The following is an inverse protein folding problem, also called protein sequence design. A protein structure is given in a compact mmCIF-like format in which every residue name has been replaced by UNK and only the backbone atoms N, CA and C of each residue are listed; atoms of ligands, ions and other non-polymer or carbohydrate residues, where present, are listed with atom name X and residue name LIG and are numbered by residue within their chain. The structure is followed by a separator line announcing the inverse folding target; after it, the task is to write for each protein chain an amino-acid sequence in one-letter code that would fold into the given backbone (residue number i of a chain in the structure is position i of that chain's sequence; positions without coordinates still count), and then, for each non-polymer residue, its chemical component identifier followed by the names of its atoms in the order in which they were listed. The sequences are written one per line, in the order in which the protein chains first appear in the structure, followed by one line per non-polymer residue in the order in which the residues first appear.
data_IF_257272152582
#
_entry.id   IF_257272152582
#
_cell.length_a   1.000
_cell.length_b   1.000
_cell.length_c   1.000
_cell.angle_alpha   90.00
_cell.angle_beta   90.00
_cell.angle_gamma   90.00
#
_symmetry.space_group_name_H-M   'P 1'
#
loop_
_entity.id
_entity.type
_entity.pdbx_description
1 polymer ?
#
# COMPACT_ATOMS: atom_id res chain seq x y z
N UNK A 1 -4.68 -8.88 -8.92
CA UNK A 1 -3.07 -8.33 -9.11
C UNK A 1 -3.17 -7.03 -9.03
N UNK A 2 -1.93 -6.51 -9.26
CA UNK A 2 -1.12 -5.25 -9.24
C UNK A 2 0.42 -5.54 -10.10
N UNK A 3 0.89 -4.42 -10.06
CA UNK A 3 2.25 -4.38 -10.68
C UNK A 3 3.04 -5.16 -9.38
N UNK A 4 2.62 -4.52 -7.65
CA UNK A 4 3.42 -5.26 -6.84
C UNK A 4 3.10 -6.30 -6.15
N UNK A 5 1.81 -6.83 -6.51
CA UNK A 5 1.19 -7.92 -5.81
C UNK A 5 0.60 -8.78 -6.48
N UNK A 6 1.16 -10.19 -6.80
CA UNK A 6 0.41 -11.49 -7.58
C UNK A 6 -0.36 -12.07 -6.40
N UNK A 7 -1.45 -12.60 -6.56
CA UNK A 7 -2.25 -13.41 -5.54
C UNK A 7 -3.33 -14.66 -6.17
N UNK A 8 -2.63 -15.74 -6.21
CA UNK A 8 -3.56 -16.82 -6.53
C UNK A 8 -4.48 -17.18 -5.42
N UNK A 9 -5.84 -18.05 -5.54
CA UNK A 9 -6.56 -18.40 -4.90
C UNK A 9 -6.71 -19.59 -5.12
N UNK A 10 -6.71 -21.27 -4.70
CA UNK A 10 -6.63 -22.46 -4.92
C UNK A 10 -7.98 -22.71 -3.94
N UNK A 11 -8.74 -23.75 -4.47
CA UNK A 11 -9.58 -25.13 -3.76
C UNK A 11 -8.51 -25.70 -2.88
N UNK A 12 -8.59 -26.14 -1.37
CA UNK A 12 -7.75 -26.99 -0.66
C UNK A 12 -8.55 -28.79 -0.60
N UNK A 13 -7.99 -29.80 -0.14
CA UNK A 13 -8.45 -30.82 -0.12
C UNK A 13 -8.14 -30.99 1.92
N UNK A 14 -7.83 -30.29 2.31
CA UNK A 14 -7.47 -29.81 3.63
C UNK A 14 -8.49 -29.36 4.63
N UNK A 15 -8.37 -29.60 5.64
CA UNK A 15 -9.88 -28.56 6.81
C UNK A 15 -9.22 -27.24 6.95
N UNK A 16 -7.92 -27.23 7.10
CA UNK A 16 -7.20 -25.87 7.45
C UNK A 16 -6.80 -24.99 5.90
N UNK A 17 -6.88 -23.70 5.73
CA UNK A 17 -6.34 -23.00 5.09
C UNK A 17 -5.02 -22.88 5.14
N UNK A 18 -4.25 -22.62 3.85
CA UNK A 18 -3.12 -22.25 3.99
C UNK A 18 -2.65 -20.79 3.03
N UNK A 19 -1.56 -19.56 3.92
CA UNK A 19 -0.76 -18.30 2.73
C UNK A 19 0.24 -19.45 2.64
N UNK A 20 0.88 -19.54 1.77
CA UNK A 20 1.75 -20.06 1.06
C UNK A 20 2.55 -18.98 -0.06
N UNK A 21 4.05 -18.71 -0.29
CA UNK A 21 4.52 -18.52 -1.73
C UNK A 21 4.84 -19.38 -2.53
N UNK A 22 5.05 -18.85 -3.67
CA UNK A 22 5.39 -19.88 -5.16
C UNK A 22 5.77 -18.77 -5.94
N UNK A 23 7.49 -18.53 -5.55
CA UNK A 23 8.15 -16.95 -5.97
C UNK A 23 7.73 -16.21 -6.02
N UNK A 24 6.74 -14.95 -6.64
CA UNK A 24 6.84 -13.87 -6.99
C UNK A 24 5.23 -13.78 -6.43
N UNK A 25 4.50 -15.04 -6.59
CA UNK A 25 2.92 -15.21 -6.23
C UNK A 25 2.26 -16.02 -4.70
N UNK A 26 1.37 -14.93 -4.36
CA UNK A 26 1.06 -15.21 -2.93
C UNK A 26 0.18 -16.38 -3.16
N UNK A 27 -0.10 -17.46 -2.62
CA UNK A 27 -1.21 -18.16 -3.11
C UNK A 27 -2.02 -18.16 -1.87
N UNK A 28 -3.30 -18.53 -1.88
CA UNK A 28 -4.31 -18.25 -0.63
C UNK A 28 -4.77 -20.09 -0.88
N UNK A 29 -4.46 -20.96 0.01
CA UNK A 29 -5.16 -22.38 -0.39
C UNK A 29 -6.51 -22.45 0.66
N UNK A 30 -7.63 -22.32 0.34
CA UNK A 30 -8.63 -22.12 0.73
C UNK A 30 -8.74 -24.02 1.67
N UNK A 31 -9.11 -23.72 2.88
CA UNK A 31 -9.80 -24.83 3.47
C UNK A 31 -11.08 -25.93 2.39
N UNK A 32 -10.90 -27.02 2.48
CA UNK A 32 -11.98 -27.88 2.10
C UNK A 32 -13.72 -27.37 2.83
N UNK A 33 -14.56 -27.20 1.22
CA UNK A 33 -15.95 -27.07 2.20
C UNK A 33 -15.94 -25.34 2.43
N UNK A 34 -15.07 -24.56 2.31
CA UNK A 34 -15.10 -23.40 2.75
C UNK A 34 -16.02 -22.62 1.27
N UNK A 35 -17.04 -21.88 1.71
CA UNK A 35 -18.10 -21.05 0.78
C UNK A 35 -17.74 -19.73 1.54
N UNK A 36 -17.40 -19.12 0.43
CA UNK A 36 -17.29 -17.65 0.23
C UNK A 36 -19.09 -16.92 1.29
N UNK A 37 -19.61 -17.59 0.93
CA UNK A 37 -20.98 -16.55 1.10
C UNK A 37 -21.43 -16.40 2.14
N UNK A 38 -20.32 -17.16 3.54
CA UNK A 38 -20.69 -17.81 5.05
C UNK A 38 -20.48 -16.58 5.59
N UNK A 39 -20.50 -16.00 6.62
CA UNK A 39 -20.12 -14.54 7.11
C UNK A 39 -19.09 -14.56 7.86
N UNK A 40 -18.54 -16.19 8.32
CA UNK A 40 -17.75 -16.74 9.52
C UNK A 40 -16.67 -17.02 8.00
N UNK A 41 -16.72 -17.17 6.79
CA UNK A 41 -16.00 -17.40 6.01
C UNK A 41 -15.17 -16.32 5.42
N UNK A 42 -15.94 -15.28 5.05
CA UNK A 42 -15.43 -14.16 4.92
C UNK A 42 -14.70 -13.61 5.90
N UNK A 43 -14.85 -13.16 7.19
CA UNK A 43 -13.79 -12.85 7.93
C UNK A 43 -11.96 -13.55 7.92
N UNK A 44 -12.56 -14.89 7.66
CA UNK A 44 -11.53 -15.50 7.63
C UNK A 44 -10.35 -15.12 6.51
N UNK A 45 -10.93 -15.16 5.45
CA UNK A 45 -10.56 -14.91 3.65
C UNK A 45 -10.32 -13.68 3.70
N UNK A 46 -10.60 -12.08 4.27
CA UNK A 46 -10.01 -10.99 5.14
C UNK A 46 -8.78 -10.85 6.18
N UNK A 47 -9.03 -12.16 6.84
CA UNK A 47 -7.70 -12.08 7.59
C UNK A 47 -5.98 -12.76 6.62
N UNK A 48 -7.17 -13.81 6.10
CA UNK A 48 -5.41 -14.25 4.77
C UNK A 48 -5.45 -13.28 4.03
N UNK A 49 -6.07 -12.57 3.73
CA UNK A 49 -5.85 -11.73 2.33
C UNK A 49 -5.11 -10.18 3.24
N UNK A 50 -5.39 -9.66 4.00
CA UNK A 50 -4.77 -8.79 4.52
C UNK A 50 -3.05 -9.27 5.26
N UNK A 51 -3.08 -10.85 5.87
CA UNK A 51 -1.98 -11.66 6.26
C UNK A 51 -0.82 -11.23 4.62
N UNK A 52 -1.01 -11.74 3.36
CA UNK A 52 -0.76 -11.64 2.05
C UNK A 52 -0.31 -9.79 1.69
N UNK A 53 -1.00 -9.17 2.00
CA UNK A 53 -1.06 -7.94 1.60
C UNK A 53 0.38 -7.52 2.60
N UNK A 54 -0.17 -7.62 4.28
CA UNK A 54 1.26 -6.94 5.15
C UNK A 54 2.17 -7.45 4.86
N UNK A 55 2.68 -8.88 4.28
CA UNK A 55 3.54 -9.69 3.97
C UNK A 55 4.78 -9.00 3.23
N UNK A 56 3.89 -8.73 1.74
CA UNK A 56 3.99 -8.30 0.50
C UNK A 56 4.54 -6.63 0.91
N UNK A 57 3.77 -5.70 1.64
CA UNK A 57 4.28 -4.46 1.51
C UNK A 57 5.21 -4.00 2.73
N UNK A 58 5.78 -5.13 3.81
CA UNK A 58 6.82 -5.20 4.55
C UNK A 58 7.74 -5.56 3.46
N UNK A 59 8.09 -6.32 2.51
CA UNK A 59 9.05 -6.71 1.48
C UNK A 59 9.26 -5.94 0.25
N UNK A 60 8.23 -4.86 0.20
CA UNK A 60 8.55 -3.60 -1.08
C UNK A 60 8.42 -2.55 -0.94
N UNK A 61 8.01 -2.23 -0.20
CA UNK A 61 7.96 -0.58 0.39
C UNK A 61 8.50 0.25 1.03
N UNK A 62 9.40 -0.62 1.94
CA UNK A 62 10.49 -0.31 2.47
C UNK A 62 11.44 0.44 1.46
N UNK A 63 12.25 -0.51 1.06
CA UNK A 63 13.25 -0.35 -0.11
C UNK A 63 12.66 0.53 -1.22
N UNK A 64 11.57 1.08 -1.73
CA UNK A 64 11.29 1.89 -2.22
C UNK A 64 11.28 3.52 -1.63
N UNK A 65 11.13 3.82 -0.25
CA UNK A 65 11.19 4.58 0.58
C UNK A 65 12.89 4.67 0.68
N UNK A 66 13.67 3.98 0.68
CA UNK A 66 14.63 3.91 1.24
C UNK A 66 15.51 4.63 0.14
N UNK A 67 15.16 3.67 -1.42
CA UNK A 67 16.03 4.15 -2.67
C UNK A 67 15.67 6.00 -2.66
N UNK A 68 14.23 6.05 -3.17
CA UNK A 68 13.29 7.27 -3.08
C UNK A 68 14.31 8.58 -2.54
N UNK A 69 14.16 7.92 -0.78
CA UNK A 69 14.81 9.10 0.10
C UNK A 69 15.97 9.20 -0.16
N UNK A 70 17.33 8.31 -0.87
CA UNK A 70 18.76 8.66 -1.18
C UNK A 70 18.67 9.38 -2.23
N UNK A 71 17.75 8.61 -3.30
CA UNK A 71 17.88 10.19 -4.32
C UNK A 71 17.54 11.18 -4.44
N UNK A 72 16.17 11.46 -3.70
CA UNK A 72 16.42 13.24 -2.78
C UNK A 72 16.97 13.89 -1.84
N UNK A 73 18.08 12.74 -1.39
CA UNK A 73 18.87 13.47 -0.22
C UNK A 73 18.35 13.26 1.02
N UNK A 74 17.36 13.08 1.28
CA UNK A 74 16.08 12.83 2.44
C UNK A 74 16.49 12.21 3.66
N UNK A 75 16.27 12.08 4.85
CA UNK A 75 16.83 11.55 5.97
C UNK A 75 15.58 11.15 6.76
N UNK A 76 15.43 10.01 6.82
CA UNK A 76 14.15 9.45 7.46
C UNK A 76 14.53 8.44 8.91
N UNK A 77 13.73 8.60 9.67
CA UNK A 77 14.49 7.56 10.77
C UNK A 77 13.74 6.47 10.48
N UNK A 78 12.34 5.88 10.08
CA UNK A 78 11.85 4.59 10.44
C UNK A 78 10.74 4.36 9.29
N UNK A 79 10.55 3.38 8.72
CA UNK A 79 9.41 2.74 7.45
C UNK A 79 8.59 1.80 8.69
N UNK A 80 7.41 2.13 8.72
CA UNK A 80 5.94 1.19 9.45
C UNK A 80 5.01 1.09 8.28
N UNK A 81 4.89 -0.43 8.33
CA UNK A 81 3.56 -0.90 7.63
C UNK A 81 2.50 -1.00 8.54
N UNK A 82 1.61 -0.41 8.18
CA UNK A 82 0.00 -0.43 9.42
C UNK A 82 -1.23 -0.67 8.94
N UNK A 83 -1.72 -1.48 9.20
CA UNK A 83 -3.04 -1.85 8.66
C UNK A 83 -4.38 -0.84 8.98
N UNK A 84 -4.25 0.20 8.12
CA UNK A 84 -4.76 1.51 8.20
C UNK A 84 -5.72 1.81 7.07
N UNK A 85 -6.98 1.83 7.11
CA UNK A 85 -7.69 2.08 5.32
C UNK A 85 -8.12 3.67 5.47
N UNK A 86 -7.98 4.03 6.56
CA UNK A 86 -8.73 5.98 6.68
C UNK A 86 -7.29 6.47 5.86
N UNK A 87 -6.41 6.09 5.56
CA UNK A 87 -5.25 7.07 5.23
C UNK A 87 -3.97 6.30 4.78
N UNK A 88 -3.56 6.69 3.39
CA UNK A 88 -2.70 6.13 2.41
C UNK A 88 -0.79 5.97 3.25
N UNK A 89 -0.55 7.15 3.89
CA UNK A 89 0.54 7.50 4.57
C UNK A 89 0.40 8.40 5.72
N UNK A 90 1.47 8.17 6.77
CA UNK A 90 1.77 9.50 7.45
C UNK A 90 3.24 9.69 7.72
N UNK A 91 3.67 10.88 8.19
CA UNK A 91 5.15 11.04 8.12
C UNK A 91 5.15 11.90 9.68
N UNK A 92 6.16 11.65 10.38
CA UNK A 92 6.02 12.30 11.98
C UNK A 92 6.75 13.48 11.88
N UNK A 93 6.55 14.26 12.47
CA UNK A 93 7.88 14.94 12.92
C UNK A 93 9.13 14.86 13.36
N UNK A 94 9.17 13.94 13.62
CA UNK A 94 10.27 12.60 13.94
C UNK A 94 11.17 12.09 12.91
N UNK A 95 10.09 12.48 11.90
CA UNK A 95 10.78 11.77 10.61
C UNK A 95 10.62 10.37 10.09
N UNK A 96 9.36 9.92 11.21
CA UNK A 96 8.92 8.31 11.09
C UNK A 96 7.63 8.10 9.65
N UNK A 97 8.57 7.49 9.25
CA UNK A 97 6.97 7.46 7.74
C UNK A 97 6.23 6.01 8.31
N UNK A 98 4.95 6.23 7.83
CA UNK A 98 3.85 5.17 8.04
C UNK A 98 3.44 4.87 6.86
N UNK A 99 2.90 3.72 6.16
CA UNK A 99 2.50 3.16 4.78
C UNK A 99 1.67 1.90 5.65
N UNK A 100 0.41 2.66 4.65
CA UNK A 100 -0.66 1.41 4.45
C UNK A 100 -0.03 0.42 3.90
N UNK A 101 -0.39 -1.14 4.34
CA UNK A 101 -0.42 -2.34 3.48
C UNK A 101 -1.42 -2.42 2.39
N UNK A 102 -2.64 -1.47 2.88
CA UNK A 102 -3.74 -1.14 1.33
C UNK A 102 -2.87 -1.10 -0.07
N UNK A 103 -2.03 -0.24 0.22
CA UNK A 103 -1.59 0.15 -1.14
C UNK A 103 -0.91 -0.70 -1.95
N UNK A 104 -0.59 -2.02 -1.51
CA UNK A 104 -0.66 -2.97 -2.49
C UNK A 104 -1.44 -3.71 -2.98
N UNK A 105 -2.70 -2.58 -3.59
CA UNK A 105 -3.82 -2.89 -4.28
C UNK A 105 -3.81 -1.94 -5.17
N UNK A 106 -3.16 -0.53 -5.26
CA UNK A 106 -2.61 0.68 -5.63
C UNK A 106 -2.02 0.28 -7.09
N UNK A 107 -2.31 1.05 -8.26
CA UNK A 107 -1.13 1.11 -9.10
C UNK A 107 -0.05 1.68 -8.83
N UNK A 108 1.29 1.37 -9.24
CA UNK A 108 2.63 1.57 -9.10
C UNK A 108 2.61 3.16 -8.87
N UNK A 109 2.38 4.13 -9.57
CA UNK A 109 2.11 5.33 -9.98
C UNK A 109 1.83 5.93 -8.67
N UNK A 110 0.87 5.56 -8.35
CA UNK A 110 -0.27 6.02 -6.81
C UNK A 110 0.57 5.33 -5.64
N UNK A 111 1.23 4.52 -5.58
CA UNK A 111 2.44 4.25 -4.53
C UNK A 111 3.21 4.94 -4.46
N UNK A 112 4.08 4.41 -5.54
CA UNK A 112 5.30 6.23 -5.90
C UNK A 112 4.66 7.53 -5.32
N UNK A 113 3.40 7.62 -5.39
CA UNK A 113 2.78 9.26 -5.10
C UNK A 113 2.63 9.32 -3.62
N UNK A 114 2.49 8.60 -3.05
CA UNK A 114 2.29 8.07 -1.55
C UNK A 114 3.31 8.15 -0.73
N UNK A 115 4.95 7.56 -1.27
CA UNK A 115 5.93 7.64 -1.11
C UNK A 115 6.54 8.99 -1.22
N UNK A 116 6.48 9.44 -2.14
CA UNK A 116 7.06 11.00 -2.56
C UNK A 116 5.99 11.85 -1.44
N UNK A 117 4.60 12.00 -1.13
CA UNK A 117 3.71 12.57 -0.58
C UNK A 117 4.69 12.74 1.17
N UNK A 118 4.49 11.35 1.51
CA UNK A 118 5.58 11.28 2.84
C UNK A 118 7.04 11.67 2.95
N UNK A 119 7.53 11.75 1.79
CA UNK A 119 8.74 11.98 1.94
C UNK A 119 8.93 13.74 1.74
N UNK A 120 8.26 14.24 0.85
CA UNK A 120 8.38 15.77 1.05
C UNK A 120 7.74 15.77 2.34
N UNK A 121 6.96 15.40 3.38
CA UNK A 121 6.56 16.07 4.58
C UNK A 121 7.79 16.22 5.72
N UNK A 122 8.76 15.11 5.08
CA UNK A 122 10.42 15.33 6.35
C UNK A 122 10.93 16.73 5.75
N UNK A 123 10.51 17.68 4.82
CA UNK A 123 10.79 19.31 4.95
C UNK A 123 9.81 20.05 5.21
N UNK A 124 8.13 19.67 4.96
CA UNK A 124 7.57 20.34 4.95
C UNK A 124 6.36 19.92 5.67
N UNK A 125 5.55 20.04 6.60
CA UNK A 125 4.58 18.90 7.65
C UNK A 125 3.46 19.87 7.10
N UNK A 126 3.21 20.49 6.80
CA UNK A 126 1.90 21.29 6.14
C UNK A 126 2.14 21.23 4.36
N UNK A 127 0.39 20.89 3.74
CA UNK A 127 0.84 20.97 2.13
C UNK A 127 0.34 22.53 1.96
N UNK A 128 2.10 23.48 2.00
CA UNK A 128 1.92 24.38 1.72
C UNK A 128 2.55 24.66 0.26
N UNK A 129 1.93 25.67 -0.28
CA UNK A 129 2.57 26.12 -1.98
C UNK A 129 4.19 25.27 -1.48
N UNK A 130 5.12 25.01 -0.74
CA UNK A 130 6.31 24.74 -0.62
C UNK A 130 6.74 23.19 -0.96
N UNK A 131 5.40 22.34 -0.37
CA UNK A 131 4.98 21.40 -0.54
C UNK A 131 4.68 20.58 -1.49
N UNK A 132 3.59 21.72 -2.28
CA UNK A 132 3.33 21.42 -3.65
C UNK A 132 4.73 21.31 -4.38
N UNK A 133 5.23 22.13 -4.53
CA UNK A 133 6.20 22.72 -5.31
C UNK A 133 7.60 21.64 -5.40
N UNK A 134 7.47 21.41 -4.10
CA UNK A 134 9.09 20.27 -3.67
C UNK A 134 8.41 19.06 -4.01
N UNK A 135 7.29 18.42 -4.06
CA UNK A 135 6.79 16.87 -4.87
C UNK A 135 6.53 17.23 -6.23
N UNK A 136 6.52 18.27 -6.51
CA UNK A 136 6.38 18.46 -8.06
C UNK A 136 8.10 17.95 -8.65
N UNK A 137 8.82 18.63 -8.14
CA UNK A 137 10.63 18.74 -8.02
C UNK A 137 10.61 17.13 -7.98
N UNK A 138 10.01 16.75 -7.06
CA UNK A 138 10.28 15.25 -7.02
C UNK A 138 10.11 14.45 -8.58
N UNK A 139 9.12 14.81 -9.23
CA UNK A 139 8.75 14.22 -10.57
C UNK A 139 9.45 14.98 -11.70
N UNK A 140 10.18 16.15 -11.20
CA UNK A 140 10.42 16.79 -12.33
C UNK A 140 8.94 17.74 -13.42
N UNK A 141 8.19 17.86 -12.93
CA UNK A 141 7.03 17.95 -13.86
C UNK A 141 5.83 19.05 -12.54
N UNK A 142 5.61 19.98 -13.10
CA UNK A 142 4.87 20.94 -12.15
C UNK A 142 3.34 20.63 -11.95
N UNK A 143 2.45 20.72 -11.42
CA UNK A 143 1.24 20.18 -11.04
C UNK A 143 1.21 18.95 -11.22
N UNK A 144 2.57 17.75 -11.24
CA UNK A 144 2.02 16.24 -11.10
C UNK A 144 1.61 16.42 -9.76
N UNK A 145 2.24 16.31 -8.39
CA UNK A 145 1.32 16.33 -7.01
C UNK A 145 -0.10 16.37 -7.35
N UNK A 146 -0.92 17.33 -7.51
CA UNK A 146 -2.18 17.31 -7.66
C UNK A 146 -2.77 16.62 -8.66
N UNK A 147 -2.02 16.50 -9.34
CA UNK A 147 -2.66 15.27 -10.67
C UNK A 147 -2.75 13.75 -10.21
N UNK A 148 -1.56 13.38 -9.64
CA UNK A 148 -1.88 12.73 -8.50
C UNK A 148 -2.77 12.39 -7.89
N UNK A 149 -2.82 13.46 -6.57
CA UNK A 149 -3.86 13.16 -5.38
C UNK A 149 -5.43 13.22 -5.88
N UNK A 150 -5.47 13.72 -7.23
CA UNK A 150 -6.89 13.51 -8.01
C UNK A 150 -6.94 12.00 -8.17
N UNK A 151 -6.38 11.30 -8.92
CA UNK A 151 -6.11 9.93 -9.33
C UNK A 151 -6.36 8.98 -7.66
N UNK A 152 -5.89 9.58 -7.07
CA UNK A 152 -5.53 8.42 -5.53
C UNK A 152 -6.98 8.96 -5.28
N UNK A 153 -7.53 9.99 -5.10
CA UNK A 153 -8.69 10.00 -4.72
C UNK A 153 -9.89 9.22 -5.46
N UNK A 154 -9.80 9.35 -6.51
CA UNK A 154 -10.84 8.93 -7.39
C UNK A 154 -10.61 7.28 -7.26
N UNK A 155 -9.20 6.45 -6.58
CA UNK A 155 -8.99 4.83 -6.87
C UNK A 155 -9.62 4.74 -5.30
N UNK A 156 -9.49 5.30 -4.38
CA UNK A 156 -10.29 5.55 -3.08
C UNK A 156 -11.57 4.93 -3.32
N UNK A 157 -12.10 6.26 -3.66
CA UNK A 157 -13.53 5.98 -3.88
C UNK A 157 -14.32 4.47 -4.48
N UNK A 158 -13.25 4.31 -5.45
CA UNK A 158 -13.47 2.91 -6.44
C UNK A 158 -13.71 2.00 -5.26
N UNK A 159 -12.28 1.86 -4.31
CA UNK A 159 -12.67 0.52 -3.58
C UNK A 159 -13.30 0.57 -2.76
N UNK A 160 -14.10 1.68 -1.98
CA UNK A 160 -15.11 1.79 -1.57
C UNK A 160 -16.42 1.26 -1.71
N UNK A 161 -16.43 1.58 -3.29
CA UNK A 161 -17.79 0.85 -4.02
C UNK A 161 -17.95 -0.26 -4.45
N UNK A 162 -16.44 -1.15 -4.41
CA UNK A 162 -16.58 -2.25 -4.46
C UNK A 162 -16.20 -3.24 -3.20
N UNK A 163 -16.57 -2.66 -1.99
CA UNK A 163 -16.69 -2.92 -0.50
C UNK A 163 -15.59 -3.66 -0.28
N UNK A 164 -14.14 -3.07 -1.33
CA UNK A 164 -12.99 -3.68 -0.92
C UNK A 164 -12.58 -2.56 0.62
N UNK A 165 -11.70 -2.47 1.51
CA UNK A 165 -11.22 -1.93 2.98
C UNK A 165 -10.60 -0.79 2.35
#
# INVERSE_FOLDING_TARGET
NTDLLQLRIERGTQPTGLLSRKGKEFVITMPAGLRLEDPRNQAWAQRVLTEALRRRAKEVLPPIVHEEAARFGLRYNRVYIKDVKSRWGSCSSLGNINLSLWLMLAPIDLVYYVVYHELAHLNEMNHSARFWAQLDAFYGEPGRGKFLESKMKAFALDLQRRNMP
#
